data_IF_614770897653
#
_entry.id   IF_614770897653
#
_cell.length_a   1.000
_cell.length_b   1.000
_cell.length_c   1.000
_cell.angle_alpha   90.00
_cell.angle_beta   90.00
_cell.angle_gamma   90.00
#
_symmetry.space_group_name_H-M   'P 1'
#
loop_
_entity.id
_entity.type
_entity.pdbx_description
1 polymer ?
#
# COMPACT_ATOMS: atom_id res chain seq x y z
N UNK A 1 -8.35 -2.44 15.51
CA UNK A 1 -6.92 -1.87 15.04
C UNK A 1 -7.68 -0.81 13.93
N UNK A 2 -6.77 0.33 14.45
CA UNK A 2 -6.76 1.27 13.88
C UNK A 2 -5.95 1.61 13.05
N UNK A 3 -6.27 2.43 11.63
CA UNK A 3 -4.88 3.10 10.84
C UNK A 3 -4.70 4.16 10.72
N UNK A 4 -3.80 4.60 11.67
CA UNK A 4 -3.40 5.97 12.48
C UNK A 4 -2.92 6.63 11.54
N UNK A 5 -1.56 5.93 10.45
CA UNK A 5 -1.26 6.79 9.21
C UNK A 5 -0.98 6.16 8.21
N UNK A 6 -1.00 6.96 6.99
CA UNK A 6 -0.60 6.69 5.51
C UNK A 6 0.26 7.61 4.59
N UNK A 7 1.36 6.65 4.36
CA UNK A 7 2.03 7.84 3.31
C UNK A 7 2.36 7.30 1.77
N UNK A 8 1.93 7.97 0.91
CA UNK A 8 2.20 7.28 -0.46
C UNK A 8 2.51 7.99 -1.23
N UNK A 9 3.31 7.24 -1.80
CA UNK A 9 4.71 7.73 -2.76
C UNK A 9 3.84 7.58 -4.38
N UNK A 10 3.83 8.07 -4.97
CA UNK A 10 2.92 7.81 -6.37
C UNK A 10 4.23 7.48 -7.54
N UNK A 11 3.78 6.51 -8.47
CA UNK A 11 4.69 6.31 -9.57
C UNK A 11 4.03 6.51 -10.89
N UNK A 12 4.93 7.65 -11.32
CA UNK A 12 4.72 8.58 -12.36
C UNK A 12 5.10 7.00 -13.59
N UNK A 13 4.34 6.55 -14.42
CA UNK A 13 4.32 5.09 -15.52
C UNK A 13 2.90 4.69 -15.97
N UNK A 14 3.16 4.11 -17.02
CA UNK A 14 2.11 3.53 -17.43
C UNK A 14 2.07 1.92 -17.31
N UNK A 15 2.44 1.63 -16.02
CA UNK A 15 2.45 0.13 -15.43
C UNK A 15 1.30 0.37 -15.04
N UNK A 16 0.80 -1.09 -14.20
CA UNK A 16 -0.45 -1.36 -13.35
C UNK A 16 0.06 -0.87 -12.07
N UNK A 17 1.19 -0.22 -11.64
CA UNK A 17 1.64 -0.11 -10.38
C UNK A 17 1.93 1.72 -10.16
N UNK A 18 0.93 2.24 -9.51
CA UNK A 18 0.44 3.30 -9.56
C UNK A 18 1.01 4.54 -8.23
N UNK A 19 1.42 3.44 -7.22
CA UNK A 19 1.97 3.63 -5.87
C UNK A 19 2.84 2.51 -5.18
N UNK A 20 3.55 3.41 -4.36
CA UNK A 20 4.12 2.56 -3.11
C UNK A 20 2.76 3.42 -1.44
N UNK A 21 2.58 2.02 -0.62
CA UNK A 21 2.24 2.92 0.39
C UNK A 21 2.57 2.33 1.82
N UNK A 22 2.90 2.72 2.53
CA UNK A 22 3.09 2.60 4.04
C UNK A 22 1.95 2.88 4.81
N UNK A 23 1.57 2.07 6.04
CA UNK A 23 0.38 1.94 6.89
C UNK A 23 0.68 1.83 8.37
N UNK A 24 0.60 2.59 9.19
CA UNK A 24 0.89 3.15 10.95
C UNK A 24 -0.46 2.41 11.32
N UNK A 25 -0.28 1.47 11.99
CA UNK A 25 -1.49 0.86 12.66
C UNK A 25 -1.09 0.79 14.30
N UNK A 26 -1.94 1.99 14.61
CA UNK A 26 -2.69 2.19 16.01
C UNK A 26 -1.08 3.14 16.73
N UNK A 27 -0.48 3.85 16.04
CA UNK A 27 0.55 4.66 15.84
C UNK A 27 1.99 3.73 16.75
N UNK A 28 1.94 2.11 16.19
CA UNK A 28 2.83 1.43 16.87
C UNK A 28 3.46 0.43 16.05
N UNK A 29 2.84 0.34 14.93
CA UNK A 29 3.00 -0.98 14.05
C UNK A 29 3.01 -0.01 12.15
N UNK A 30 4.25 -0.50 11.65
CA UNK A 30 4.22 0.01 10.57
C UNK A 30 4.11 -1.18 9.47
N UNK A 31 3.37 -1.17 8.26
CA UNK A 31 3.65 -2.01 6.92
C UNK A 31 3.83 -1.36 6.12
N UNK A 32 4.92 -1.60 5.80
CA UNK A 32 5.94 -1.10 4.54
C UNK A 32 5.34 -1.66 2.95
N UNK A 33 5.82 -1.25 1.83
CA UNK A 33 5.34 -2.39 0.32
C UNK A 33 4.20 -2.71 0.45
N UNK A 34 2.56 -1.91 1.00
CA UNK A 34 1.91 -1.88 0.06
C UNK A 34 1.82 -1.22 -1.44
N UNK A 35 0.95 -2.11 -2.17
CA UNK A 35 0.98 -1.33 -3.63
C UNK A 35 -0.60 -1.05 -4.17
N UNK A 36 -0.47 0.20 -4.71
CA UNK A 36 -1.49 0.71 -5.27
C UNK A 36 -1.44 0.35 -7.13
N UNK A 37 -2.31 -0.39 -7.03
CA UNK A 37 -2.56 -1.29 -8.56
C UNK A 37 -3.55 -0.86 -9.17
N UNK A 38 -3.71 -0.57 -10.53
CA UNK A 38 -4.62 -0.12 -11.74
C UNK A 38 -4.43 -1.40 -12.01
N UNK A 39 -6.43 -2.38 -12.07
CA UNK A 39 -7.01 -3.11 -12.48
C UNK A 39 -7.46 -2.89 -13.67
N UNK A 40 -7.97 -3.93 -14.17
CA UNK A 40 -8.40 -3.60 -15.37
C UNK A 40 -9.80 -2.52 -15.06
N UNK A 41 -10.66 -2.90 -14.32
CA UNK A 41 -11.76 -2.44 -13.83
C UNK A 41 -11.93 -1.25 -13.02
N UNK A 42 -11.07 -1.49 -11.71
CA UNK A 42 -10.95 -0.55 -11.06
C UNK A 42 -9.33 -0.56 -10.21
N UNK A 43 -8.89 0.46 -9.39
CA UNK A 43 -7.92 -0.09 -8.33
C UNK A 43 -8.18 -0.35 -7.30
N UNK A 44 -7.11 -1.26 -6.80
CA UNK A 44 -7.17 -2.04 -5.30
C UNK A 44 -5.74 -2.01 -4.88
N UNK A 45 -5.57 -2.32 -3.70
CA UNK A 45 -4.43 -2.64 -2.63
C UNK A 45 -3.60 -4.24 -3.03
N UNK A 46 -2.50 -4.27 -3.22
CA UNK A 46 -1.48 -5.63 -2.79
C UNK A 46 -0.52 -5.47 -2.01
N UNK A 47 -1.22 -6.31 -1.15
CA UNK A 47 -0.06 -6.21 0.21
C UNK A 47 1.30 -7.12 -0.11
N UNK A 48 2.23 -6.55 0.90
CA UNK A 48 4.09 -6.80 0.69
C UNK A 48 3.99 -8.09 0.48
N UNK A 49 4.73 -8.67 -0.24
CA UNK A 49 4.69 -10.41 -0.63
C UNK A 49 5.74 -10.62 -0.74
N UNK A 50 6.08 -11.68 -0.88
CA UNK A 50 7.77 -12.48 -0.91
C UNK A 50 7.51 -14.38 -2.01
N UNK A 51 8.38 -14.06 -2.86
CA UNK A 51 8.48 -15.14 -3.34
C UNK A 51 8.89 -16.00 -2.49
N UNK A 52 8.29 -17.18 -2.38
CA UNK A 52 9.05 -18.42 -1.71
C UNK A 52 9.68 -19.85 -2.73
N UNK A 53 10.45 -20.12 -2.20
CA UNK A 53 11.38 -21.22 -2.44
C UNK A 53 10.44 -22.10 -3.63
N UNK A 54 9.26 -22.48 -3.45
CA UNK A 54 8.57 -22.96 -4.31
C UNK A 54 8.08 -22.41 -5.33
N UNK A 55 8.40 -21.31 -5.99
CA UNK A 55 7.46 -20.13 -6.70
C UNK A 55 6.34 -19.47 -6.52
N UNK A 56 5.84 -19.75 -5.21
CA UNK A 56 4.33 -18.98 -5.25
C UNK A 56 4.81 -17.97 -4.34
N UNK A 57 4.51 -16.51 -5.06
CA UNK A 57 3.76 -15.33 -4.04
C UNK A 57 2.94 -15.55 -2.74
N UNK A 58 3.54 -15.21 -1.80
CA UNK A 58 3.20 -15.42 -0.55
C UNK A 58 2.62 -13.67 0.71
N UNK A 59 1.75 -13.15 1.25
CA UNK A 59 1.75 -12.20 1.16
C UNK A 59 2.39 -12.05 2.69
N UNK A 60 3.60 -11.02 3.09
CA UNK A 60 4.03 -11.07 4.73
C UNK A 60 3.39 -10.66 5.21
N UNK A 61 2.15 -9.52 5.41
CA UNK A 61 1.08 -9.41 5.52
C UNK A 61 0.05 -8.95 5.19
N UNK A 62 -1.64 -9.46 6.04
CA UNK A 62 -2.42 -9.35 5.12
C UNK A 62 -3.74 -9.08 6.22
N UNK A 63 -4.91 -8.59 6.00
CA UNK A 63 -5.94 -8.41 6.81
C UNK A 63 -6.29 -9.89 6.29
N UNK A 64 -7.12 -10.12 7.65
CA UNK A 64 -7.59 -11.24 8.48
C UNK A 64 -9.46 -11.36 7.12
N UNK A 65 -9.61 -10.73 8.06
CA UNK A 65 -11.14 -10.11 7.63
C UNK A 65 -11.91 -9.55 6.62
N UNK A 66 -12.69 -9.97 5.84
CA UNK A 66 -13.41 -9.37 5.15
C UNK A 66 -12.89 -7.68 5.14
N UNK A 67 -14.08 -7.15 6.75
CA UNK A 67 -13.83 -5.53 6.80
C UNK A 67 -12.97 -4.95 7.17
N UNK A 68 -12.25 -5.61 7.04
CA UNK A 68 -10.69 -4.73 7.76
C UNK A 68 -10.21 -4.43 6.34
N UNK A 69 -10.11 -5.45 5.41
CA UNK A 69 -9.69 -5.42 4.13
C UNK A 69 -10.06 -3.94 3.29
N UNK A 70 -11.61 -4.33 3.44
CA UNK A 70 -12.13 -2.56 3.16
C UNK A 70 -12.00 -1.67 3.70
N UNK A 71 -11.46 -1.23 4.27
CA UNK A 71 -11.52 -0.41 5.38
C UNK A 71 -9.79 -0.05 5.37
N UNK A 72 -9.18 -1.04 5.12
CA UNK A 72 -7.64 -1.04 4.62
C UNK A 72 -7.72 -0.50 3.28
N UNK A 73 -8.07 -1.19 2.22
CA UNK A 73 -8.26 -0.34 0.81
C UNK A 73 -9.08 0.72 0.69
N UNK A 74 -10.15 1.09 1.05
CA UNK A 74 -10.68 2.46 1.28
C UNK A 74 -9.71 3.59 1.74
N UNK A 75 -9.09 3.34 2.90
CA UNK A 75 -8.60 4.22 3.43
C UNK A 75 -6.97 5.14 2.68
N UNK A 76 -6.22 3.87 2.21
CA UNK A 76 -5.13 3.98 1.14
C UNK A 76 -5.73 4.51 -0.20
N UNK A 77 -6.62 4.07 -0.86
CA UNK A 77 -7.11 4.73 -1.96
C UNK A 77 -7.28 6.29 -1.91
N UNK A 78 -8.25 6.35 -0.95
CA UNK A 78 -8.43 7.82 -0.51
C UNK A 78 -7.08 8.42 -0.44
N UNK A 79 -6.00 8.04 0.48
CA UNK A 79 -4.86 8.86 0.66
C UNK A 79 -4.10 8.93 -0.93
N UNK A 80 -4.14 7.85 -1.84
CA UNK A 80 -3.58 7.89 -2.82
C UNK A 80 -4.39 9.03 -4.05
N UNK A 81 -5.87 8.83 -3.84
CA UNK A 81 -5.93 10.13 -4.68
C UNK A 81 -5.81 11.46 -4.34
N UNK A 82 -5.64 11.79 -3.09
CA UNK A 82 -5.80 13.17 -2.04
C UNK A 82 -4.25 13.27 -1.86
N UNK A 83 -3.69 12.96 -2.28
CA UNK A 83 -1.88 12.97 -2.93
C UNK A 83 -1.79 13.89 -3.40
N UNK A 84 -1.87 15.26 -3.99
CA UNK A 84 -1.15 15.96 -4.71
C UNK A 84 0.16 15.64 -5.18
N UNK A 85 0.41 15.50 -6.22
CA UNK A 85 1.97 15.24 -6.44
C UNK A 85 3.01 16.25 -5.93
N UNK A 86 3.41 16.42 -4.55
CA UNK A 86 3.94 16.92 -3.96
C UNK A 86 5.69 16.18 -4.05
N UNK A 87 6.72 16.80 -4.63
CA UNK A 87 7.91 16.54 -4.87
C UNK A 87 8.62 16.66 -3.64
N UNK A 88 9.44 16.20 -2.94
CA UNK A 88 10.64 16.29 -1.76
C UNK A 88 10.00 15.86 -0.64
N UNK A 89 10.03 14.95 -0.25
CA UNK A 89 10.33 14.32 1.05
C UNK A 89 11.31 13.47 0.64
N UNK A 90 12.74 13.86 0.12
CA UNK A 90 13.89 12.68 0.34
C UNK A 90 14.27 11.85 1.50
N UNK A 91 13.37 12.08 2.64
CA UNK A 91 13.35 11.26 3.39
C UNK A 91 13.55 9.79 3.32
N UNK A 92 15.00 9.45 2.31
CA UNK A 92 15.14 8.13 2.49
C UNK A 92 14.06 7.35 2.51
N UNK A 93 13.56 6.52 1.93
CA UNK A 93 12.90 4.84 2.25
C UNK A 93 13.98 4.27 1.90
N UNK A 94 14.72 4.36 3.63
CA UNK A 94 15.97 3.60 3.56
C UNK A 94 16.02 2.43 4.15
N UNK A 95 15.22 1.46 3.40
CA UNK A 95 15.13 -0.13 3.87
C UNK A 95 15.35 -0.83 2.24
#
# INVERSE_FOLDING_TARGET
MEITGIKVKKVENDSKLKAWASITFDEAFVVHNVKVIQGQDAMFIAMPNRLTKSGVFKDIAHPITTDFRDILQGKVLDAYHNTNGDEHSEESFNW
#
